data_IF_662858960786
#
_entry.id   IF_662858960786
#
_cell.length_a   1.000
_cell.length_b   1.000
_cell.length_c   1.000
_cell.angle_alpha   90.00
_cell.angle_beta   90.00
_cell.angle_gamma   90.00
#
_symmetry.space_group_name_H-M   'P 1'
#
loop_
_entity.id
_entity.type
_entity.pdbx_description
1 polymer ?
#
# COMPACT_ATOMS: atom_id res chain seq x y z
N UNK A 1 13.19 22.95 17.67
CA UNK A 1 13.13 21.51 18.08
C UNK A 1 12.86 21.68 19.88
N UNK A 2 12.00 20.86 20.28
CA UNK A 2 11.97 20.70 21.72
C UNK A 2 11.90 19.79 22.03
N UNK A 3 12.12 19.14 23.19
CA UNK A 3 11.96 18.15 24.05
C UNK A 3 10.78 17.06 23.33
N UNK A 4 10.89 15.32 23.29
CA UNK A 4 9.44 14.98 22.66
C UNK A 4 9.78 13.55 23.08
N UNK A 5 8.54 12.75 23.23
CA UNK A 5 9.37 11.62 23.42
C UNK A 5 8.16 10.78 22.54
N UNK A 6 8.48 9.25 22.15
CA UNK A 6 7.91 8.06 21.90
C UNK A 6 7.96 7.72 22.57
N UNK A 7 6.49 7.28 22.73
CA UNK A 7 5.82 5.96 23.72
C UNK A 7 4.63 5.04 23.32
N UNK A 8 5.67 3.90 23.63
CA UNK A 8 4.98 2.51 22.79
C UNK A 8 3.62 1.94 23.61
N UNK A 9 3.24 1.52 23.35
CA UNK A 9 2.05 0.58 23.87
C UNK A 9 2.28 -0.21 25.46
N UNK A 10 3.67 -1.10 24.88
CA UNK A 10 4.52 -1.91 25.52
C UNK A 10 5.41 -1.46 26.67
N UNK A 11 5.00 0.07 26.99
CA UNK A 11 6.24 0.81 27.64
C UNK A 11 7.12 1.17 27.84
N UNK A 12 7.80 0.75 26.34
CA UNK A 12 9.46 1.51 26.29
C UNK A 12 8.65 2.91 25.66
N UNK A 13 10.26 3.89 26.16
CA UNK A 13 9.95 5.38 26.08
C UNK A 13 11.42 5.39 25.55
N UNK A 14 11.24 6.45 24.54
CA UNK A 14 12.19 6.95 23.71
C UNK A 14 12.30 8.24 23.24
N UNK A 15 13.47 8.69 24.43
CA UNK A 15 13.62 10.33 24.42
C UNK A 15 14.24 10.61 23.31
N UNK A 16 13.50 12.02 22.30
CA UNK A 16 14.06 12.41 21.22
C UNK A 16 13.32 14.28 20.88
N UNK A 17 13.58 15.24 20.16
CA UNK A 17 12.82 16.20 19.49
C UNK A 17 12.21 16.11 18.68
N UNK A 18 11.29 17.22 18.59
CA UNK A 18 10.28 17.14 18.25
C UNK A 18 10.08 18.89 17.31
N UNK A 19 9.85 19.75 15.99
CA UNK A 19 9.63 20.95 15.84
C UNK A 19 8.51 21.36 17.00
N UNK A 20 8.77 22.54 17.29
CA UNK A 20 7.73 23.21 18.51
C UNK A 20 6.56 23.60 17.66
N UNK A 21 6.03 23.43 16.71
CA UNK A 21 4.86 23.40 15.77
C UNK A 21 3.84 22.05 16.29
N UNK A 22 4.42 21.39 16.45
CA UNK A 22 3.89 19.80 17.45
C UNK A 22 3.57 19.94 18.55
N UNK A 23 2.36 19.61 18.70
CA UNK A 23 1.78 19.15 19.69
C UNK A 23 1.14 18.48 20.92
N UNK A 24 0.84 17.84 22.18
CA UNK A 24 0.30 17.39 22.78
C UNK A 24 0.73 15.60 22.54
N UNK A 25 -0.44 15.02 22.45
CA UNK A 25 -0.04 13.34 22.03
C UNK A 25 -0.96 13.15 20.64
N UNK A 26 0.26 12.24 19.88
CA UNK A 26 -0.26 12.22 18.54
C UNK A 26 0.10 10.60 18.05
N UNK A 27 -1.41 9.87 17.92
CA UNK A 27 -1.24 8.38 18.09
C UNK A 27 -0.64 7.63 17.12
N UNK A 28 -0.45 6.49 16.62
CA UNK A 28 -0.57 5.59 15.17
C UNK A 28 -0.16 4.37 15.47
N UNK A 29 0.19 3.20 15.03
CA UNK A 29 0.44 2.19 14.63
C UNK A 29 2.34 1.97 14.39
N UNK A 30 3.01 1.72 15.02
CA UNK A 30 4.59 2.38 14.84
C UNK A 30 4.88 1.33 14.14
N UNK A 31 5.25 1.35 13.05
CA UNK A 31 6.05 0.32 11.41
C UNK A 31 6.93 1.27 11.43
N UNK A 32 7.65 0.21 10.91
CA UNK A 32 9.71 0.63 10.13
C UNK A 32 9.59 0.25 8.79
N UNK A 33 10.25 1.32 7.99
CA UNK A 33 10.76 1.19 6.54
C UNK A 33 12.31 1.33 6.16
N UNK A 34 12.68 0.24 5.79
CA UNK A 34 14.23 -0.05 5.33
C UNK A 34 14.27 0.65 4.04
N UNK A 35 13.39 1.35 3.79
CA UNK A 35 13.93 2.38 2.43
C UNK A 35 15.03 3.14 2.57
N UNK A 36 16.21 3.15 1.46
CA UNK A 36 17.28 4.28 1.66
C UNK A 36 16.84 5.71 1.31
N UNK A 37 15.60 5.75 -0.16
CA UNK A 37 15.18 6.71 -0.57
C UNK A 37 13.69 6.69 -0.52
N UNK A 38 12.82 7.54 -1.16
CA UNK A 38 11.61 7.69 -1.32
C UNK A 38 10.50 8.09 0.20
N UNK A 39 10.83 8.47 0.38
CA UNK A 39 10.23 9.07 1.95
C UNK A 39 9.06 10.08 1.39
N UNK A 40 8.93 10.07 0.50
CA UNK A 40 7.96 11.07 0.00
C UNK A 40 6.62 10.70 -0.58
N UNK A 41 7.09 9.79 -1.31
CA UNK A 41 6.05 8.64 -2.06
C UNK A 41 5.36 7.80 -1.09
N UNK A 42 6.59 7.40 0.02
CA UNK A 42 6.03 6.74 1.40
C UNK A 42 5.23 7.48 2.24
N UNK A 43 5.75 9.07 2.27
CA UNK A 43 4.57 9.58 3.20
C UNK A 43 3.33 9.68 2.62
N UNK A 44 2.85 9.73 1.22
CA UNK A 44 2.15 10.41 0.32
C UNK A 44 1.27 8.65 -0.13
N UNK A 45 1.73 7.23 0.15
CA UNK A 45 1.10 5.96 0.12
C UNK A 45 -0.03 6.10 0.98
N UNK A 46 -1.59 6.13 0.23
CA UNK A 46 -2.18 5.92 1.20
C UNK A 46 -2.62 4.63 2.34
N UNK A 47 -1.84 3.81 2.19
CA UNK A 47 -1.39 2.85 2.80
C UNK A 47 -1.00 2.99 4.04
N UNK A 48 -0.33 4.27 4.19
CA UNK A 48 0.45 4.76 5.53
C UNK A 48 -0.71 5.15 6.38
N UNK A 49 -1.98 5.26 5.99
CA UNK A 49 -3.16 5.59 6.68
C UNK A 49 -2.75 4.70 8.04
N UNK A 50 -2.64 5.94 9.35
CA UNK A 50 -2.69 5.73 10.55
C UNK A 50 -1.42 4.87 11.10
N UNK A 51 -0.49 5.00 10.78
CA UNK A 51 0.95 4.37 11.00
C UNK A 51 1.52 5.43 11.32
N UNK A 52 2.82 5.83 12.18
CA UNK A 52 3.71 6.57 12.28
C UNK A 52 5.15 5.36 11.82
N UNK A 53 5.59 6.43 10.64
CA UNK A 53 6.57 5.52 9.95
C UNK A 53 7.99 5.83 10.30
N UNK A 54 9.11 4.91 11.28
CA UNK A 54 9.87 4.72 11.17
C UNK A 54 10.83 4.49 10.27
N UNK A 55 11.45 5.67 9.82
CA UNK A 55 12.88 5.22 8.80
C UNK A 55 14.10 4.91 9.28
N UNK A 56 14.48 3.66 9.40
CA UNK A 56 15.68 3.13 9.61
C UNK A 56 17.11 3.42 8.82
N UNK A 57 16.94 4.39 7.55
CA UNK A 57 17.81 5.26 7.19
C UNK A 57 18.27 6.03 7.96
N UNK A 58 19.39 6.84 8.26
CA UNK A 58 20.09 7.45 9.30
C UNK A 58 19.48 9.36 9.20
N UNK A 59 19.45 9.38 7.88
CA UNK A 59 19.33 11.01 7.52
C UNK A 59 17.75 11.07 6.66
N UNK A 60 16.87 11.76 6.75
CA UNK A 60 15.98 12.28 6.31
C UNK A 60 15.31 13.40 5.82
N UNK A 61 15.26 13.63 5.06
CA UNK A 61 14.46 14.92 4.55
C UNK A 61 15.93 15.61 3.69
N UNK A 62 17.21 14.75 3.16
CA UNK A 62 18.40 15.31 2.63
C UNK A 62 18.00 15.87 1.24
N UNK A 63 16.82 15.09 0.77
CA UNK A 63 16.97 15.75 -0.75
C UNK A 63 15.77 16.38 -0.85
N UNK A 64 15.02 16.91 0.17
CA UNK A 64 13.78 17.72 0.11
C UNK A 64 12.50 16.91 -0.74
N UNK A 65 11.31 17.45 -0.83
CA UNK A 65 10.01 17.38 -1.30
C UNK A 65 10.06 18.03 -2.50
N UNK A 66 9.90 16.69 -3.44
CA UNK A 66 9.29 17.23 -4.86
C UNK A 66 8.18 17.86 -4.93
N UNK A 67 7.69 18.40 -6.40
CA UNK A 67 6.31 18.64 -6.98
C UNK A 67 5.69 17.23 -6.73
N UNK A 68 4.64 17.40 -6.37
CA UNK A 68 2.90 16.86 -6.13
C UNK A 68 3.05 16.07 -7.14
N UNK A 69 3.52 16.30 -8.80
CA UNK A 69 3.56 15.44 -9.71
C UNK A 69 4.11 13.97 -9.66
N UNK A 70 5.21 14.21 -8.58
CA UNK A 70 5.78 12.58 -8.08
C UNK A 70 4.84 12.38 -6.91
N UNK A 71 4.01 12.44 -6.13
CA UNK A 71 3.48 11.92 -5.00
C UNK A 71 2.75 10.87 -5.13
N UNK A 72 2.25 9.84 -4.40
CA UNK A 72 1.42 9.22 -4.09
C UNK A 72 0.20 9.41 -4.53
N UNK A 73 -0.17 10.57 -3.54
CA UNK A 73 -1.51 11.05 -3.17
C UNK A 73 -1.44 12.57 -3.56
N UNK A 74 -2.24 13.29 -3.15
CA UNK A 74 -2.69 14.57 -2.67
C UNK A 74 -2.53 15.11 -1.58
N UNK A 75 -1.78 14.51 -0.38
CA UNK A 75 -1.62 14.49 0.72
C UNK A 75 -0.14 13.84 2.04
N UNK A 76 -0.21 14.28 2.66
CA UNK A 76 0.34 13.22 3.81
C UNK A 76 -0.40 12.06 4.37
N UNK A 77 -0.70 10.54 4.31
CA UNK A 77 -1.29 10.09 4.97
C UNK A 77 -0.54 9.69 6.38
N UNK A 78 0.97 9.03 6.01
CA UNK A 78 1.36 8.86 7.70
C UNK A 78 0.96 9.75 8.72
N UNK A 79 0.44 9.54 9.90
CA UNK A 79 0.03 9.59 11.15
C UNK A 79 1.09 10.42 11.96
N UNK A 80 2.50 10.49 11.67
CA UNK A 80 3.39 10.54 11.80
C UNK A 80 5.20 9.87 11.39
N UNK A 81 6.08 10.63 12.04
CA UNK A 81 7.39 10.37 11.16
C UNK A 81 8.26 10.41 12.27
N UNK A 82 9.07 9.02 12.44
CA UNK A 82 10.42 8.78 13.24
C UNK A 82 11.81 8.78 12.99
N UNK A 83 12.62 9.52 13.16
CA UNK A 83 13.92 9.79 11.98
C UNK A 83 14.97 9.59 13.45
N UNK A 84 16.50 9.34 12.94
CA UNK A 84 17.55 9.05 13.88
C UNK A 84 18.05 10.62 13.62
N UNK A 85 18.09 11.13 12.10
CA UNK A 85 18.33 12.38 12.07
C UNK A 85 17.14 13.13 10.93
N UNK A 86 17.09 14.47 11.47
CA UNK A 86 16.22 15.07 10.20
C UNK A 86 16.77 16.19 9.96
N UNK A 87 17.13 15.86 8.43
CA UNK A 87 18.08 16.84 7.94
C UNK A 87 17.80 18.57 7.53
N UNK A 88 18.61 19.34 8.21
CA UNK A 88 18.31 20.64 8.63
C UNK A 88 18.14 21.83 6.91
N UNK A 89 18.82 20.64 5.97
CA UNK A 89 18.58 21.59 4.40
C UNK A 89 18.38 20.62 3.77
N UNK A 90 18.23 20.45 2.79
CA UNK A 90 18.24 19.59 1.23
C UNK A 90 19.08 20.13 0.41
N UNK A 91 19.36 19.38 -0.60
CA UNK A 91 20.58 19.94 -1.80
C UNK A 91 19.94 18.80 -2.82
N UNK A 92 18.76 18.65 -2.98
CA UNK A 92 18.89 18.21 -4.78
C UNK A 92 17.96 19.61 -5.04
N UNK A 93 18.39 19.49 -6.19
CA UNK A 93 17.92 20.73 -7.56
C UNK A 93 16.21 20.78 -7.77
N UNK A 94 15.55 19.41 -7.74
CA UNK A 94 14.31 19.07 -7.46
C UNK A 94 13.51 18.93 -6.72
N UNK A 95 13.92 19.38 -5.18
CA UNK A 95 13.50 19.71 -3.75
C UNK A 95 12.87 21.15 -4.01
N UNK A 96 11.73 21.26 -4.20
CA UNK A 96 11.40 22.26 -3.38
C UNK A 96 10.33 23.36 -2.12
N UNK A 97 10.03 21.98 -1.45
CA UNK A 97 10.27 22.76 0.30
C UNK A 97 11.17 21.68 1.31
N UNK A 98 11.62 22.08 2.18
CA UNK A 98 11.86 21.23 3.37
C UNK A 98 10.76 20.12 3.93
N UNK A 99 11.26 19.10 4.04
CA UNK A 99 10.50 18.23 4.85
C UNK A 99 9.55 18.53 5.82
N UNK A 100 10.59 19.05 6.70
CA UNK A 100 9.78 19.57 7.67
C UNK A 100 8.56 20.90 7.79
N UNK A 101 8.73 21.56 6.68
CA UNK A 101 8.07 22.66 6.43
C UNK A 101 6.60 22.05 5.41
N UNK A 102 7.15 21.11 4.68
CA UNK A 102 6.19 19.96 4.31
C UNK A 102 5.21 19.07 5.37
N UNK A 103 6.13 18.84 6.42
CA UNK A 103 4.96 18.22 7.80
C UNK A 103 4.06 19.42 8.52
N UNK A 104 4.72 20.49 8.64
CA UNK A 104 3.98 21.24 9.00
C UNK A 104 2.82 21.99 8.43
N UNK A 105 2.65 21.59 7.21
CA UNK A 105 1.69 22.79 6.32
C UNK A 105 0.75 21.11 6.07
N UNK A 106 1.09 20.06 6.20
CA UNK A 106 -0.29 18.83 6.31
C UNK A 106 -0.10 18.33 8.24
N UNK A 107 0.28 19.19 9.04
CA UNK A 107 0.26 18.97 10.50
C UNK A 107 0.71 17.13 10.70
N UNK A 108 1.48 16.70 10.08
CA UNK A 108 2.24 15.88 10.17
C UNK A 108 3.34 15.98 11.36
N UNK A 109 2.69 15.36 12.81
CA UNK A 109 4.26 15.17 13.64
C UNK A 109 5.54 14.19 13.06
N UNK A 110 6.80 14.91 13.49
CA UNK A 110 7.97 14.65 13.66
C UNK A 110 8.50 14.36 14.63
N UNK A 111 9.06 13.40 15.24
CA UNK A 111 9.80 12.99 15.77
C UNK A 111 11.49 12.57 15.04
N UNK A 112 12.63 13.35 16.11
CA UNK A 112 14.07 13.05 15.23
C UNK A 112 15.18 12.36 17.13
N UNK A 113 16.02 12.62 16.27
CA UNK A 113 17.19 12.04 17.60
C UNK A 113 16.73 10.54 17.86
N UNK A 114 15.62 9.85 17.76
CA UNK A 114 15.32 8.95 17.70
C UNK A 114 16.60 7.49 17.54
N UNK A 115 16.91 6.73 18.33
CA UNK A 115 17.40 5.32 18.32
C UNK A 115 16.44 4.68 17.34
N UNK A 116 16.55 4.94 16.17
CA UNK A 116 15.65 3.77 15.04
C UNK A 116 16.21 2.53 15.20
N UNK A 117 17.18 2.04 15.17
CA UNK A 117 17.79 1.06 15.41
C UNK A 117 18.13 -0.19 16.94
N UNK A 118 17.77 0.81 17.75
CA UNK A 118 17.08 0.12 19.19
C UNK A 118 15.58 0.13 18.93
N UNK A 119 14.77 1.00 18.04
CA UNK A 119 12.90 0.96 18.14
C UNK A 119 12.74 -0.17 17.35
N UNK A 120 13.55 -0.28 16.07
CA UNK A 120 13.49 -1.55 15.02
C UNK A 120 13.62 -2.83 15.86
N UNK A 121 14.43 -3.00 16.41
CA UNK A 121 14.88 -4.19 17.60
C UNK A 121 13.81 -4.69 18.50
N UNK A 122 12.94 -3.31 19.11
CA UNK A 122 11.41 -3.76 19.72
C UNK A 122 10.82 -4.24 19.07
N UNK A 123 9.90 -3.68 17.68
CA UNK A 123 9.29 -3.67 17.00
C UNK A 123 9.60 -5.40 16.08
N UNK A 124 10.41 -5.33 16.41
CA UNK A 124 11.09 -7.03 15.31
C UNK A 124 10.48 -8.23 16.57
N UNK A 125 10.99 -7.80 17.87
CA UNK A 125 10.55 -8.48 18.82
C UNK A 125 9.04 -8.66 19.47
N UNK A 126 8.52 -7.76 19.52
CA UNK A 126 6.76 -7.75 19.74
C UNK A 126 5.99 -7.64 18.98
N UNK A 127 6.20 -7.62 17.30
CA UNK A 127 5.79 -6.84 15.93
C UNK A 127 5.67 -5.61 16.16
N UNK A 128 4.66 -5.01 14.89
CA UNK A 128 3.73 -3.30 15.12
C UNK A 128 2.76 -3.23 16.16
N UNK A 129 3.36 -2.12 17.19
CA UNK A 129 2.62 -1.96 17.96
C UNK A 129 1.97 -0.62 18.46
N UNK A 130 0.94 -0.38 18.48
CA UNK A 130 0.40 1.08 18.62
C UNK A 130 1.39 2.07 19.96
N UNK A 131 1.67 3.09 19.65
CA UNK A 131 2.43 4.63 20.12
C UNK A 131 2.23 5.77 19.94
N UNK A 132 3.17 6.52 20.58
CA UNK A 132 2.26 8.01 20.52
C UNK A 132 3.66 9.21 20.54
N UNK A 133 3.40 9.74 19.87
CA UNK A 133 4.60 11.31 19.34
C UNK A 133 4.02 12.58 20.72
N UNK A 134 4.94 12.37 21.60
CA UNK A 134 4.85 13.25 22.89
C UNK A 134 5.23 14.31 23.11
N UNK A 135 4.89 15.72 22.92
CA UNK A 135 5.52 16.82 23.19
C UNK A 135 4.38 17.05 24.28
N UNK A 136 5.10 17.84 25.81
CA UNK A 136 5.07 18.24 26.58
C UNK A 136 4.94 17.01 27.80
N UNK A 137 4.38 17.31 28.83
CA UNK A 137 4.42 16.23 29.91
C UNK A 137 3.13 15.37 30.14
N UNK A 138 2.15 15.30 29.45
CA UNK A 138 1.09 14.41 29.14
C UNK A 138 1.56 13.13 28.92
N UNK A 139 0.75 12.49 29.34
CA UNK A 139 1.43 11.03 29.17
C UNK A 139 0.20 10.36 28.40
N UNK A 140 0.17 9.35 27.57
CA UNK A 140 -1.05 8.37 26.69
C UNK A 140 -1.52 7.70 28.60
N UNK A 141 -2.99 8.03 28.70
CA UNK A 141 -3.77 6.95 29.05
C UNK A 141 -4.07 5.29 29.07
N UNK A 142 -4.83 5.50 26.98
CA UNK A 142 -5.05 4.69 26.59
C UNK A 142 -4.59 4.85 25.08
N UNK A 143 -4.24 3.94 23.85
CA UNK A 143 -3.74 3.52 22.79
C UNK A 143 -5.18 3.42 21.70
N UNK A 144 -5.56 4.15 20.78
CA UNK A 144 -6.49 3.51 20.15
C UNK A 144 -6.40 2.27 19.33
N UNK A 145 -6.96 1.72 18.68
CA UNK A 145 -7.05 0.37 17.93
C UNK A 145 -7.54 0.51 16.78
N UNK A 146 -5.92 1.08 16.03
CA UNK A 146 -6.00 1.47 14.35
C UNK A 146 -6.36 0.07 13.75
N UNK A 147 -6.62 -0.96 13.81
CA UNK A 147 -6.77 -1.81 13.09
C UNK A 147 -8.40 -2.49 13.23
N UNK A 148 -9.38 -1.38 13.94
CA UNK A 148 -10.81 -1.31 14.08
C UNK A 148 -11.20 -0.21 13.39
N UNK A 149 -10.24 0.40 12.64
CA UNK A 149 -10.73 1.87 11.99
C UNK A 149 -11.20 1.15 10.24
N UNK A 150 -11.93 1.63 9.84
CA UNK A 150 -12.56 1.56 8.52
C UNK A 150 -11.16 2.78 7.63
N UNK A 151 -9.87 2.20 7.70
CA UNK A 151 -9.48 3.42 6.70
C UNK A 151 -9.49 3.16 5.78
N UNK A 152 -10.06 2.74 4.61
CA UNK A 152 -10.18 2.89 3.58
C UNK A 152 -11.06 3.46 3.12
N UNK A 153 -12.15 3.78 4.37
CA UNK A 153 -13.34 5.00 3.77
C UNK A 153 -12.71 6.17 3.67
N UNK A 154 -11.66 6.53 4.36
CA UNK A 154 -11.17 7.83 4.56
C UNK A 154 -10.46 8.11 3.71
N UNK A 155 -9.88 7.03 2.24
CA UNK A 155 -8.84 7.28 1.37
C UNK A 155 -9.04 6.97 0.26
N UNK A 156 -10.48 6.17 -0.02
CA UNK A 156 -11.13 6.35 -1.34
C UNK A 156 -11.89 7.30 -1.84
N UNK A 157 -12.06 7.60 -3.00
CA UNK A 157 -12.45 8.25 -3.58
C UNK A 157 -13.67 8.39 -3.50
N UNK A 158 -14.59 10.16 -3.20
CA UNK A 158 -16.13 10.12 -2.66
C UNK A 158 -17.22 9.77 -4.26
N UNK A 159 -17.10 9.22 -5.18
CA UNK A 159 -17.89 9.14 -6.78
C UNK A 159 -17.03 8.60 -7.53
N UNK A 160 -17.57 7.85 -8.53
CA UNK A 160 -17.07 7.14 -9.49
C UNK A 160 -16.61 8.20 -10.42
N UNK A 161 -15.24 8.18 -11.36
CA UNK A 161 -14.66 8.94 -12.37
C UNK A 161 -14.09 7.99 -13.34
N UNK A 162 -14.47 8.57 -14.82
CA UNK A 162 -14.25 7.67 -15.61
C UNK A 162 -13.30 8.58 -16.84
N UNK A 163 -12.34 8.24 -16.51
CA UNK A 163 -11.02 8.76 -18.01
C UNK A 163 -10.68 8.05 -18.81
N UNK A 164 -10.08 8.23 -20.01
CA UNK A 164 -9.81 7.47 -21.44
C UNK A 164 -10.88 7.45 -22.69
N UNK A 165 -11.05 7.27 -23.63
CA UNK A 165 -11.42 7.19 -24.87
C UNK A 165 -11.48 5.99 -25.55
N UNK A 166 -10.79 4.52 -25.03
CA UNK A 166 -10.17 3.74 -25.81
C UNK A 166 -11.47 2.55 -25.34
N UNK A 167 -11.21 1.81 -26.20
CA UNK A 167 -12.44 0.72 -26.92
C UNK A 167 -12.67 -0.41 -25.54
N UNK A 168 -11.81 -0.70 -24.54
CA UNK A 168 -11.82 -1.32 -23.35
C UNK A 168 -12.58 -0.79 -22.31
N UNK A 169 -13.04 -1.32 -21.56
CA UNK A 169 -13.60 -0.65 -20.45
C UNK A 169 -13.43 -1.27 -19.09
N UNK A 170 -12.68 -0.88 -18.26
CA UNK A 170 -12.24 -1.66 -16.86
C UNK A 170 -13.04 -0.92 -15.48
N UNK A 171 -13.38 -1.59 -14.50
CA UNK A 171 -13.44 -1.01 -13.63
C UNK A 171 -12.17 -1.09 -12.60
N UNK A 172 -11.98 0.30 -12.19
CA UNK A 172 -10.52 0.53 -10.91
C UNK A 172 -11.19 0.54 -9.36
N UNK A 173 -10.92 -0.42 -8.66
CA UNK A 173 -11.47 -0.34 -7.56
C UNK A 173 -10.69 0.46 -6.53
N UNK A 174 -11.09 1.58 -5.80
CA UNK A 174 -10.22 2.59 -5.39
C UNK A 174 -10.39 2.22 -3.45
N UNK A 175 -9.40 1.35 -3.17
CA UNK A 175 -8.60 0.88 -1.80
C UNK A 175 -7.82 1.67 -1.43
N UNK A 176 -7.79 3.29 -1.74
CA UNK A 176 -6.27 3.86 -1.33
C UNK A 176 -5.74 3.71 -2.59
N UNK A 177 -5.22 4.15 -3.92
CA UNK A 177 -5.52 3.75 -4.81
C UNK A 177 -3.89 4.78 -4.74
N UNK A 178 -2.18 4.45 -5.10
CA UNK A 178 -1.28 5.36 -5.21
C UNK A 178 -1.23 5.89 -6.64
N UNK A 179 -0.96 6.97 -6.85
CA UNK A 179 -0.94 8.03 -7.90
C UNK A 179 -0.28 7.26 -9.05
N UNK A 180 1.19 6.41 -8.56
CA UNK A 180 1.37 5.70 -9.45
C UNK A 180 0.96 4.22 -10.48
N UNK A 181 0.01 3.56 -9.55
CA UNK A 181 -0.77 2.42 -10.43
C UNK A 181 -1.69 3.11 -11.24
N UNK A 182 -2.25 4.59 -10.45
CA UNK A 182 -3.08 5.16 -11.49
C UNK A 182 -2.58 6.02 -12.59
N UNK A 183 -1.53 6.27 -12.73
CA UNK A 183 -0.51 6.85 -14.30
C UNK A 183 -0.17 6.01 -14.88
N UNK A 184 0.27 4.44 -14.63
CA UNK A 184 0.18 2.99 -15.18
C UNK A 184 -0.85 2.97 -16.34
N UNK A 185 -1.90 2.65 -15.54
CA UNK A 185 -3.70 2.29 -15.82
C UNK A 185 -3.65 3.25 -16.96
N UNK A 186 -3.32 5.11 -16.68
CA UNK A 186 -3.87 5.43 -17.75
C UNK A 186 -3.12 5.57 -19.24
N UNK A 187 -1.81 5.12 -18.85
CA UNK A 187 -0.72 5.42 -20.02
C UNK A 187 -1.46 4.49 -20.83
N UNK A 188 -2.43 3.44 -20.94
CA UNK A 188 -2.84 2.53 -21.59
C UNK A 188 -3.91 3.31 -22.69
N UNK A 189 -3.63 3.49 -23.99
CA UNK A 189 -4.34 4.67 -24.92
C UNK A 189 -5.58 3.36 -25.29
N UNK A 190 -5.81 2.34 -25.24
CA UNK A 190 -6.97 1.04 -25.48
C UNK A 190 -8.15 1.12 -24.07
N UNK A 191 -8.00 1.67 -23.15
CA UNK A 191 -8.41 1.69 -21.96
C UNK A 191 -9.51 2.79 -21.67
N UNK A 192 -10.61 2.65 -21.46
CA UNK A 192 -11.40 3.67 -21.11
C UNK A 192 -11.65 3.39 -19.46
N UNK A 193 -11.58 3.96 -17.81
CA UNK A 193 -11.08 3.57 -16.71
C UNK A 193 -12.16 4.25 -16.17
N UNK A 194 -13.13 3.79 -15.58
CA UNK A 194 -13.80 3.84 -14.46
C UNK A 194 -13.47 3.54 -13.09
N UNK A 195 -12.97 4.97 -12.22
CA UNK A 195 -12.53 4.40 -11.05
C UNK A 195 -13.34 4.89 -10.58
N UNK A 196 -13.72 3.69 -9.28
CA UNK A 196 -14.89 4.24 -8.18
C UNK A 196 -14.62 3.26 -6.78
N UNK A 197 -15.28 3.93 -5.75
CA UNK A 197 -15.07 3.90 -4.26
C UNK A 197 -15.26 2.26 -4.32
N UNK A 198 -14.40 1.78 -3.04
CA UNK A 198 -14.53 0.35 -2.42
C UNK A 198 -15.42 -0.26 -2.34
N UNK A 199 -16.59 0.81 -2.12
CA UNK A 199 -17.90 -0.22 -1.77
C UNK A 199 -18.97 -0.19 -2.87
N UNK A 200 -18.50 0.15 -4.21
CA UNK A 200 -19.34 0.18 -5.20
C UNK A 200 -19.69 -0.71 -5.89
N UNK A 201 -21.08 -1.32 -5.88
CA UNK A 201 -21.21 -2.51 -6.83
C UNK A 201 -21.16 -2.22 -8.07
N UNK A 202 -20.43 -2.75 -8.70
CA UNK A 202 -20.11 -2.62 -10.50
C UNK A 202 -20.44 -4.21 -10.98
N UNK A 203 -21.28 -4.69 -10.63
CA UNK A 203 -21.81 -5.96 -10.85
C UNK A 203 -22.96 -5.88 -12.07
N UNK A 204 -23.48 -4.94 -12.09
CA UNK A 204 -24.73 -4.45 -12.91
C UNK A 204 -23.90 -3.99 -14.07
N UNK A 205 -22.84 -3.77 -14.30
CA UNK A 205 -22.17 -2.63 -15.31
C UNK A 205 -21.63 -3.42 -16.76
N UNK A 206 -21.25 -2.52 -17.74
CA UNK A 206 -20.50 -3.45 -18.64
C UNK A 206 -18.69 -2.62 -18.57
N UNK A 207 -18.36 -4.19 -18.57
CA UNK A 207 -17.18 -3.80 -18.29
C UNK A 207 -15.94 -4.95 -18.62
N UNK A 208 -14.80 -4.69 -19.28
CA UNK A 208 -14.16 -5.40 -20.13
C UNK A 208 -13.05 -6.49 -19.09
N UNK A 209 -12.68 -5.64 -17.69
CA UNK A 209 -11.59 -6.29 -16.44
C UNK A 209 -11.81 -5.58 -15.32
N UNK A 210 -11.59 -6.29 -14.15
CA UNK A 210 -11.71 -5.35 -12.61
C UNK A 210 -10.05 -5.11 -12.32
N UNK A 211 -9.59 -3.97 -11.61
CA UNK A 211 -8.45 -4.01 -11.52
C UNK A 211 -8.96 -3.33 -9.58
N UNK A 212 -8.30 -3.67 -8.60
CA UNK A 212 -8.36 -3.79 -7.35
C UNK A 212 -7.01 -3.13 -6.56
N UNK A 213 -7.25 -2.07 -6.43
CA UNK A 213 -5.95 -1.23 -5.36
C UNK A 213 -5.22 -1.59 -4.78
N UNK A 214 -4.32 -1.19 -4.11
CA UNK A 214 -3.60 -1.41 -2.23
C UNK A 214 -4.57 0.01 -1.74
N UNK A 215 -4.16 -0.47 -0.58
CA UNK A 215 -5.16 0.60 0.67
C UNK A 215 -4.60 0.07 1.77
N UNK A 216 -4.77 0.91 2.82
CA UNK A 216 -4.48 0.47 4.23
C UNK A 216 -5.59 -0.59 5.26
N UNK A 217 -5.17 -0.87 6.24
CA UNK A 217 -6.13 -1.03 7.41
C UNK A 217 -5.80 -2.62 7.21
N UNK A 218 -6.66 -3.49 7.66
CA UNK A 218 -7.15 -4.73 8.16
C UNK A 218 -7.78 -5.06 6.88
N UNK A 219 -7.60 -6.25 5.90
CA UNK A 219 -8.53 -6.71 4.85
C UNK A 219 -9.85 -7.13 5.34
N UNK A 220 -10.04 -7.50 6.72
CA UNK A 220 -11.48 -7.85 6.72
C UNK A 220 -12.63 -6.66 7.01
N UNK A 221 -12.10 -5.14 7.16
CA UNK A 221 -12.96 -4.15 6.57
C UNK A 221 -13.17 -4.01 5.64
N UNK A 222 -12.84 -4.51 4.61
CA UNK A 222 -13.22 -4.60 2.88
C UNK A 222 -13.96 -6.21 2.60
N UNK A 223 -14.74 -6.44 3.79
CA UNK A 223 -15.43 -7.64 3.52
C UNK A 223 -16.78 -7.21 2.23
N UNK A 224 -16.89 -5.57 2.50
CA UNK A 224 -18.33 -5.37 0.87
C UNK A 224 -17.37 -5.68 0.09
N UNK A 225 -16.22 -5.09 -0.20
CA UNK A 225 -15.86 -5.06 -1.57
C UNK A 225 -15.40 -6.24 -2.04
N UNK A 226 -14.49 -7.43 -0.94
CA UNK A 226 -14.74 -9.12 -1.36
C UNK A 226 -16.28 -9.84 -1.80
N UNK A 227 -17.00 -9.38 -0.93
CA UNK A 227 -18.47 -9.93 -1.62
C UNK A 227 -18.83 -9.44 -3.22
N UNK A 228 -18.57 -8.40 -3.36
CA UNK A 228 -19.11 -7.27 -4.82
C UNK A 228 -18.24 -8.41 -5.70
N UNK A 229 -16.80 -8.64 -5.53
CA UNK A 229 -15.42 -9.12 -6.36
C UNK A 229 -15.75 -10.52 -6.38
N UNK A 230 -15.94 -11.76 -5.55
CA UNK A 230 -17.04 -12.52 -5.23
C UNK A 230 -18.19 -12.67 -6.53
N UNK A 231 -19.31 -11.56 -6.08
CA UNK A 231 -20.38 -12.05 -7.09
C UNK A 231 -19.91 -11.37 -8.75
N UNK A 232 -18.66 -10.43 -8.77
CA UNK A 232 -18.41 -10.62 -10.53
C UNK A 232 -17.70 -11.48 -11.03
N UNK A 233 -17.10 -12.30 -10.19
CA UNK A 233 -16.40 -13.44 -10.46
C UNK A 233 -17.37 -14.50 -10.96
N UNK A 234 -18.43 -15.05 -9.89
CA UNK A 234 -19.42 -15.64 -10.17
C UNK A 234 -20.40 -15.43 -11.38
N UNK A 235 -20.80 -13.91 -11.65
CA UNK A 235 -21.56 -13.09 -12.91
C UNK A 235 -20.78 -13.64 -14.17
N UNK A 236 -19.64 -13.44 -13.98
CA UNK A 236 -18.41 -13.29 -15.56
C UNK A 236 -17.07 -14.06 -15.29
N UNK A 237 -17.27 -14.71 -15.16
CA UNK A 237 -16.01 -15.88 -14.89
C UNK A 237 -14.61 -15.59 -15.96
N UNK A 238 -15.29 -15.31 -17.06
CA UNK A 238 -13.62 -15.04 -17.95
C UNK A 238 -13.67 -13.52 -18.16
N UNK A 239 -14.05 -12.48 -17.27
CA UNK A 239 -13.45 -11.39 -17.44
C UNK A 239 -12.10 -11.32 -16.42
N UNK A 240 -11.22 -10.67 -16.71
CA UNK A 240 -9.77 -10.63 -16.48
C UNK A 240 -9.83 -9.55 -14.78
N UNK A 241 -9.07 -10.30 -13.59
CA UNK A 241 -9.39 -9.12 -12.39
C UNK A 241 -7.55 -9.42 -12.14
N UNK A 242 -7.46 -8.48 -11.77
CA UNK A 242 -6.04 -8.34 -11.13
C UNK A 242 -5.69 -7.06 -9.78
N UNK A 243 -5.23 -7.93 -8.94
CA UNK A 243 -5.21 -6.93 -7.54
C UNK A 243 -3.64 -6.61 -7.19
N UNK A 244 -3.90 -5.64 -6.41
CA UNK A 244 -1.82 -5.01 -5.90
C UNK A 244 -2.11 -5.13 -4.05
N UNK A 245 -1.37 -5.82 -3.54
CA UNK A 245 -1.60 -5.51 -2.37
C UNK A 245 -2.98 -5.78 -1.05
N UNK A 246 -3.70 -4.66 -0.89
CA UNK A 246 -4.78 -4.55 -0.48
C UNK A 246 -5.42 -5.99 -0.88
N UNK A 247 -5.86 -4.88 -2.72
CA UNK A 247 -6.23 -6.36 -3.76
C UNK A 247 -6.43 -7.94 -3.91
N UNK A 248 -4.91 -8.07 -3.44
CA UNK A 248 -4.32 -8.93 -3.23
C UNK A 248 -5.26 -10.03 -1.99
N UNK A 249 -5.40 -9.28 -0.71
CA UNK A 249 -5.81 -9.93 0.11
C UNK A 249 -7.65 -9.45 0.13
N UNK A 250 -8.16 -8.84 -0.64
CA UNK A 250 -9.44 -8.77 -0.66
C UNK A 250 -9.83 -10.23 -1.88
N UNK A 251 -9.33 -10.18 -2.73
CA UNK A 251 -8.72 -11.42 -3.94
C UNK A 251 -9.06 -12.78 -3.02
N UNK A 252 -8.04 -12.83 -2.69
CA UNK A 252 -7.92 -14.24 -0.99
C UNK A 252 -9.15 -14.52 -0.43
N UNK A 253 -10.06 -13.28 0.49
CA UNK A 253 -10.77 -13.26 0.87
C UNK A 253 -12.80 -13.63 -0.20
N UNK A 254 -12.33 -13.04 -1.13
CA UNK A 254 -13.16 -13.60 -2.23
C UNK A 254 -13.20 -14.76 -2.57
N UNK A 255 -12.44 -15.46 -2.27
CA UNK A 255 -12.60 -17.11 -3.11
C UNK A 255 -12.40 -17.38 -1.31
N UNK A 256 -12.64 -16.97 -0.36
CA UNK A 256 -12.77 -17.71 0.93
C UNK A 256 -11.67 -18.28 1.75
N UNK A 257 -10.24 -18.03 1.19
CA UNK A 257 -9.25 -17.78 1.63
C UNK A 257 -9.16 -16.83 2.94
N UNK A 258 -8.05 -17.21 4.20
CA UNK A 258 -7.92 -16.07 5.63
C UNK A 258 -7.06 -15.47 4.67
N UNK A 259 -6.74 -14.27 5.67
CA UNK A 259 -5.99 -13.34 6.13
C UNK A 259 -5.35 -13.29 7.42
N UNK A 260 -4.58 -13.45 7.63
CA UNK A 260 -3.23 -13.21 8.62
C UNK A 260 -2.38 -11.92 8.80
N UNK A 261 -2.61 -11.67 9.90
CA UNK A 261 -1.35 -10.07 10.83
C UNK A 261 -0.14 -10.41 10.72
N UNK A 262 0.69 -10.17 9.82
CA UNK A 262 2.45 -10.17 10.17
C UNK A 262 2.94 -9.82 11.14
N UNK A 263 3.82 -10.61 11.88
CA UNK A 263 4.44 -10.00 12.97
C UNK A 263 4.88 -8.96 13.02
N UNK A 264 5.38 -8.38 12.04
CA UNK A 264 6.06 -6.70 11.67
C UNK A 264 6.08 -5.96 9.85
N UNK A 265 4.94 -7.05 9.30
CA UNK A 265 5.02 -6.69 8.31
C UNK A 265 6.56 -6.65 6.91
N UNK A 266 6.15 -6.17 5.83
CA UNK A 266 6.83 -6.05 4.67
C UNK A 266 6.87 -4.75 4.83
N UNK A 267 7.64 -3.61 4.78
CA UNK A 267 8.00 -2.00 4.32
C UNK A 267 9.19 -1.88 3.89
N UNK A 268 9.71 -2.15 2.63
CA UNK A 268 11.13 -1.82 2.44
C UNK A 268 11.04 -2.06 0.62
N UNK A 269 12.03 -1.60 -0.04
CA UNK A 269 12.12 -1.60 -1.86
C UNK A 269 12.88 -2.91 -2.06
N UNK A 270 13.16 -3.80 -1.23
CA UNK A 270 14.58 -5.11 -1.90
C UNK A 270 13.92 -6.27 -1.70
N UNK A 271 12.64 -6.64 -1.02
CA UNK A 271 12.26 -7.70 -0.98
C UNK A 271 12.03 -8.79 -2.20
N UNK A 272 12.89 -9.87 -2.24
CA UNK A 272 12.78 -11.22 -3.06
C UNK A 272 11.66 -11.85 -3.50
N UNK A 273 11.43 -11.85 -4.56
CA UNK A 273 9.67 -12.58 -4.15
C UNK A 273 10.36 -13.86 -6.07
N UNK A 274 10.15 -14.77 -5.61
CA UNK A 274 10.69 -16.00 -6.36
C UNK A 274 9.06 -15.80 -7.47
N UNK A 275 8.86 -16.26 -8.53
CA UNK A 275 8.05 -16.56 -9.47
C UNK A 275 8.17 -18.43 -9.06
N UNK A 276 6.76 -18.63 -8.53
CA UNK A 276 6.66 -20.17 -8.05
C UNK A 276 7.17 -21.51 -9.71
N UNK A 277 7.30 -21.98 -9.85
CA UNK A 277 7.48 -22.89 -10.67
C UNK A 277 8.64 -22.68 -11.65
N UNK A 278 9.58 -21.35 -10.78
CA UNK A 278 10.94 -21.22 -12.05
C UNK A 278 12.01 -21.16 -10.88
N UNK A 279 13.12 -20.95 -11.64
CA UNK A 279 14.20 -20.10 -10.91
C UNK A 279 14.42 -18.70 -11.32
N UNK A 280 13.20 -18.06 -11.28
CA UNK A 280 13.70 -16.87 -11.60
C UNK A 280 12.51 -15.42 -10.05
N UNK A 281 13.47 -14.90 -9.74
CA UNK A 281 13.24 -13.91 -8.82
C UNK A 281 13.21 -12.09 -9.29
N UNK A 282 12.51 -11.46 -8.77
CA UNK A 282 12.28 -10.20 -8.88
C UNK A 282 12.83 -9.39 -7.54
N UNK A 283 13.20 -8.39 -7.58
CA UNK A 283 13.12 -7.63 -6.35
C UNK A 283 11.82 -6.58 -6.64
N UNK A 284 11.14 -6.22 -5.41
CA UNK A 284 9.64 -5.86 -4.88
C UNK A 284 9.90 -5.20 -3.91
N UNK A 285 9.31 -3.91 -4.37
CA UNK A 285 8.56 -2.82 -3.18
C UNK A 285 7.22 -3.70 -2.31
N UNK A 286 7.51 -3.58 -0.83
CA UNK A 286 6.15 -3.75 -0.30
C UNK A 286 6.12 -2.97 0.78
N UNK A 287 4.51 -2.90 1.05
CA UNK A 287 3.99 -1.90 2.11
C UNK A 287 2.80 -2.80 2.84
N UNK A 288 2.93 -3.41 3.05
CA UNK A 288 2.02 -4.32 3.81
C UNK A 288 1.97 -5.17 5.17
N UNK A 289 0.90 -5.48 5.86
CA UNK A 289 1.20 -6.33 7.08
C UNK A 289 -0.17 -6.98 7.41
N UNK A 290 -0.27 -7.39 6.28
CA UNK A 290 -1.21 -8.83 5.77
C UNK A 290 -0.78 -9.76 5.06
N UNK A 291 -1.19 -10.69 5.08
CA UNK A 291 -0.63 -11.06 3.77
C UNK A 291 -2.24 -12.65 3.62
N UNK A 292 -1.99 -13.36 2.58
CA UNK A 292 -2.49 -14.30 2.31
C UNK A 292 -2.42 -15.73 2.93
N UNK A 293 -2.95 -16.47 3.95
CA UNK A 293 -2.89 -17.87 4.41
C UNK A 293 -3.24 -18.71 3.00
N UNK A 294 -1.89 -19.29 2.32
CA UNK A 294 -2.11 -20.40 1.99
C UNK A 294 -2.68 -21.28 1.67
N UNK A 295 -2.74 -22.19 3.27
CA UNK A 295 -3.17 -23.67 3.07
C UNK A 295 -5.02 -23.30 3.28
N UNK A 296 -5.23 -22.06 3.16
CA UNK A 296 -6.93 -21.96 3.13
C UNK A 296 -7.17 -21.46 2.10
N UNK A 297 -6.44 -21.48 0.99
CA UNK A 297 -7.28 -21.45 -0.68
C UNK A 297 -7.96 -22.37 -1.23
N UNK A 298 -8.47 -22.41 -2.23
CA UNK A 298 -9.21 -23.58 -2.48
C UNK A 298 -7.96 -23.80 -3.88
N UNK A 299 -8.06 -25.05 -4.05
CA UNK A 299 -7.35 -26.01 -4.88
C UNK A 299 -7.43 -25.63 -6.46
N UNK A 300 -8.23 -25.01 -6.68
CA UNK A 300 -7.96 -24.35 -8.16
C UNK A 300 -6.94 -23.15 -8.43
N UNK A 301 -6.74 -22.23 -7.12
CA UNK A 301 -6.21 -21.33 -6.68
C UNK A 301 -4.47 -21.58 -6.56
N UNK A 302 -3.27 -21.15 -6.89
CA UNK A 302 -1.94 -21.20 -6.82
C UNK A 302 -1.35 -20.19 -6.02
N UNK A 303 -0.04 -20.18 -5.30
CA UNK A 303 0.88 -19.51 -5.18
C UNK A 303 1.66 -19.43 -6.52
N UNK A 304 1.22 -17.61 -6.82
CA UNK A 304 2.26 -17.40 -8.21
C UNK A 304 3.48 -16.37 -7.75
N UNK A 305 4.05 -16.05 -6.89
CA UNK A 305 4.54 -15.65 -6.13
C UNK A 305 5.08 -15.66 -4.48
N UNK A 306 6.40 -15.83 -4.02
CA UNK A 306 6.54 -16.18 -2.63
C UNK A 306 8.19 -15.36 -2.36
N UNK A 307 7.49 -14.80 -1.16
CA UNK A 307 9.09 -14.11 -0.41
C UNK A 307 10.11 -14.90 -0.01
N UNK A 308 11.39 -14.61 -1.12
CA UNK A 308 12.30 -15.27 -0.31
C UNK A 308 12.83 -15.46 1.14
N UNK A 309 12.29 -14.41 1.81
CA UNK A 309 13.03 -14.07 2.83
C UNK A 309 12.17 -14.69 4.13
N UNK A 310 10.92 -14.99 4.21
CA UNK A 310 9.84 -15.43 4.92
C UNK A 310 9.22 -16.65 4.77
N UNK A 311 9.07 -16.91 2.91
CA UNK A 311 7.85 -17.91 2.40
C UNK A 311 6.58 -17.35 2.33
N UNK A 312 6.42 -16.13 2.62
CA UNK A 312 4.88 -15.59 2.64
C UNK A 312 4.39 -15.53 1.39
N UNK A 313 3.07 -15.61 1.29
CA UNK A 313 2.46 -15.34 -0.15
C UNK A 313 2.54 -14.07 -0.94
N UNK A 314 3.36 -14.20 -2.05
CA UNK A 314 3.55 -12.82 -2.54
C UNK A 314 2.47 -12.58 -4.03
N UNK A 315 1.99 -13.59 -4.41
CA UNK A 315 0.88 -13.46 -5.18
C UNK A 315 -0.03 -15.07 -4.98
N UNK A 316 -1.06 -14.77 -5.64
CA UNK A 316 -1.73 -15.76 -5.98
C UNK A 316 -2.35 -15.96 -7.95
N UNK A 317 -2.50 -16.80 -8.10
CA UNK A 317 -3.44 -17.19 -9.43
C UNK A 317 -4.53 -18.44 -9.29
N UNK A 318 -5.45 -17.94 -10.33
CA UNK A 318 -6.16 -19.22 -10.76
C UNK A 318 -5.60 -19.94 -12.04
N UNK A 319 -5.77 -21.18 -11.78
CA UNK A 319 -5.20 -21.86 -12.80
C UNK A 319 -5.65 -22.02 -13.85
N UNK A 320 -6.90 -21.53 -14.46
CA UNK A 320 -7.81 -21.62 -15.97
C UNK A 320 -8.27 -20.66 -16.27
N UNK A 321 -8.92 -19.71 -15.17
CA UNK A 321 -9.52 -18.28 -15.18
C UNK A 321 -8.50 -17.22 -15.09
N UNK A 322 -8.43 -16.20 -15.75
CA UNK A 322 -8.17 -15.24 -15.95
C UNK A 322 -7.91 -14.47 -14.11
N UNK A 323 -7.72 -14.61 -13.28
CA UNK A 323 -7.36 -14.01 -12.23
C UNK A 323 -6.31 -14.06 -11.62
N UNK A 324 -5.22 -12.95 -11.04
CA UNK A 324 -3.97 -12.98 -10.42
C UNK A 324 -4.27 -11.76 -9.44
N UNK A 325 -3.53 -11.61 -8.56
CA UNK A 325 -3.19 -10.65 -7.60
C UNK A 325 -1.90 -10.49 -7.12
N UNK A 326 -1.00 -9.67 -7.04
CA UNK A 326 0.47 -9.85 -6.53
C UNK A 326 0.16 -8.57 -4.80
N UNK A 327 1.22 -9.35 -3.90
CA UNK A 327 1.11 -8.84 -2.72
C UNK A 327 1.92 -7.13 -2.35
N UNK A 328 3.19 -7.52 -3.65
CA UNK A 328 4.08 -6.55 -3.53
C UNK A 328 3.53 -5.27 -4.74
N UNK A 329 4.27 -3.97 -4.90
CA UNK A 329 3.75 -2.99 -5.67
C UNK A 329 4.75 -2.65 -7.03
N UNK A 330 3.91 -3.40 -7.89
CA UNK A 330 4.64 -3.71 -9.22
C UNK A 330 4.84 -2.58 -9.87
N UNK A 331 4.12 -1.53 -9.62
CA UNK A 331 4.38 0.11 -9.83
C UNK A 331 5.18 0.98 -8.97
N UNK A 332 5.98 0.03 -8.51
CA UNK A 332 7.43 1.32 -7.84
C UNK A 332 6.55 2.04 -6.86
N UNK A 333 7.27 3.13 -6.79
CA UNK A 333 6.93 4.78 -6.16
C UNK A 333 6.98 4.44 -4.58
N UNK A 334 8.25 4.39 -3.66
CA UNK A 334 9.14 3.91 -4.46
C UNK A 334 9.72 2.80 -4.77
N UNK A 335 11.14 2.09 -5.46
CA UNK A 335 11.60 0.96 -5.35
C UNK A 335 11.72 0.65 -7.36
N UNK A 336 12.15 -1.17 -6.73
CA UNK A 336 12.51 -1.82 -8.16
C UNK A 336 11.10 -1.42 -9.30
N UNK A 337 11.30 -1.20 -10.72
CA UNK A 337 10.34 -1.52 -11.57
C UNK A 337 10.28 -3.31 -12.39
N UNK A 338 11.08 -3.96 -11.55
CA UNK A 338 11.87 -5.51 -12.54
C UNK A 338 10.19 -5.83 -12.99
N UNK A 339 9.25 -5.82 -11.93
CA UNK A 339 7.25 -6.35 -12.10
C UNK A 339 6.37 -5.51 -12.69
N UNK A 340 6.91 -4.65 -13.67
CA UNK A 340 6.19 -3.81 -14.21
C UNK A 340 5.12 -4.24 -14.83
N UNK A 341 5.97 -5.23 -15.83
CA UNK A 341 4.67 -5.95 -16.71
C UNK A 341 3.86 -6.65 -16.36
N UNK A 342 3.53 -6.94 -15.28
CA UNK A 342 2.20 -7.42 -14.63
C UNK A 342 1.10 -6.15 -15.08
N UNK A 343 1.43 -5.57 -14.97
CA UNK A 343 0.35 -4.34 -16.31
C UNK A 343 0.34 -4.69 -17.61
N UNK A 344 0.99 -4.82 -17.95
CA UNK A 344 0.71 -5.37 -19.47
C UNK A 344 0.15 -6.41 -19.87
N UNK A 345 0.43 -7.48 -18.60
CA UNK A 345 -0.04 -8.98 -18.78
C UNK A 345 -1.52 -8.85 -18.63
N UNK A 346 -1.82 -8.14 -17.62
CA UNK A 346 -3.35 -7.35 -17.24
C UNK A 346 -4.14 -6.96 -18.72
N UNK A 347 -3.44 -6.59 -18.85
CA UNK A 347 -4.31 -5.25 -20.13
C UNK A 347 -4.33 -6.12 -21.23
N UNK A 348 -3.65 -7.16 -21.83
CA UNK A 348 -3.05 -7.80 -22.55
C UNK A 348 -4.16 -9.13 -22.55
N UNK A 349 -4.44 -9.66 -21.27
CA UNK A 349 -5.75 -10.38 -21.00
C UNK A 349 -6.93 -10.07 -21.27
N UNK A 350 -7.37 -8.72 -21.58
CA UNK A 350 -8.52 -8.35 -21.60
C UNK A 350 -8.55 -8.14 -23.44
N UNK A 351 -7.35 -8.08 -23.54
CA UNK A 351 -7.33 -7.75 -25.17
C UNK A 351 -7.88 -9.14 -25.99
N UNK A 352 -6.95 -10.32 -25.45
CA UNK A 352 -7.80 -11.48 -26.03
C UNK A 352 -8.68 -12.41 -26.25
N UNK A 353 -9.38 -11.41 -25.29
CA UNK A 353 -11.08 -12.10 -25.10
C UNK A 353 -12.07 -11.80 -26.06
N UNK A 354 -11.87 -10.47 -26.87
CA UNK A 354 -12.16 -10.35 -28.09
C UNK A 354 -12.16 -10.75 -29.10
N UNK A 355 -10.71 -11.00 -29.94
CA UNK A 355 -10.74 -12.24 -30.94
C UNK A 355 -11.12 -13.57 -30.70
N UNK A 356 -11.73 -14.06 -29.09
CA UNK A 356 -12.14 -15.60 -29.23
C UNK A 356 -13.89 -15.37 -29.91
N UNK A 357 -14.19 -14.25 -29.07
CA UNK A 357 -15.94 -13.99 -29.55
C UNK A 357 -15.64 -13.59 -30.89
N UNK A 358 -14.69 -13.10 -31.59
CA UNK A 358 -15.04 -12.40 -33.02
C UNK A 358 -15.06 -13.74 -33.75
N UNK A 359 -14.44 -14.68 -33.24
CA UNK A 359 -14.00 -16.23 -34.73
C UNK A 359 -14.90 -17.43 -34.11
N UNK A 360 -16.06 -17.17 -33.54
CA UNK A 360 -17.15 -17.66 -33.16
C UNK A 360 -18.71 -17.28 -33.55
N UNK A 361 -18.55 -16.24 -34.23
CA UNK A 361 -19.87 -15.63 -35.02
C UNK A 361 -19.64 -15.20 -36.80
N UNK A 362 -18.48 -16.17 -36.96
CA UNK A 362 -17.92 -15.96 -38.48
C UNK A 362 -18.38 -17.55 -38.61
#
# INVERSE_FOLDING_TARGET
>A
MIPAKLILQTGEVFEGKSPDWVKGINFGEIVFNTGMVGYTEVLTDPSYKGQIVCFTYPMIGNYGVEAQSHWESDRIHAAGIIVSELAPFYARSQGEQSLQDWCKKYNTPIIADIDTRALTKVLRQHGVVAGAIVVGDQMPTSYPDISALDLVKEVTIDSPVSIGKGHRKIIAVDCGMKANIWRYLCAYSQLTIKRVPYDYDYTGEDYDGVFISNGPGDPKRCQITADILQKAMQKHPQKPIFGICLGAQIMGMAIGAKTYKLKFGHRAQNHPCLLEGTNRSYLTSQNHGFAVDEKTMPDQWQVWFRNLNDQTVQGIKHESLPYSAVQFHPEAGPGPVDTVWLFDRFVDQIAKKSEAVCNISS
#
